data_IF_374690720686
#
_entry.id   IF_374690720686
#
_cell.length_a   1.000
_cell.length_b   1.000
_cell.length_c   1.000
_cell.angle_alpha   90.00
_cell.angle_beta   90.00
_cell.angle_gamma   90.00
#
_symmetry.space_group_name_H-M   'P 1'
#
loop_
_entity.id
_entity.type
_entity.pdbx_description
1 polymer ?
#
# COMPACT_ATOMS: atom_id res chain seq x y z
N UNK A 1 12.73 -4.27 19.26
CA UNK A 1 12.45 -3.46 19.65
C UNK A 1 11.20 -2.64 18.28
N UNK A 2 10.36 -2.93 19.35
CA UNK A 2 8.87 -3.17 18.08
C UNK A 2 8.55 -1.32 18.06
N UNK A 3 8.81 -1.10 16.51
CA UNK A 3 7.50 -0.44 16.24
C UNK A 3 6.19 -0.50 16.43
N UNK A 4 5.38 0.22 17.19
CA UNK A 4 3.99 0.14 17.20
C UNK A 4 3.78 0.87 16.06
N UNK A 5 3.26 -0.36 15.00
CA UNK A 5 3.00 0.23 13.30
C UNK A 5 0.93 0.56 14.03
N UNK A 6 1.03 1.61 12.94
CA UNK A 6 -0.16 1.90 12.86
C UNK A 6 -1.29 1.18 13.04
N UNK A 7 -2.41 1.19 13.62
CA UNK A 7 -3.43 0.34 13.74
C UNK A 7 -4.36 1.06 12.46
N UNK A 8 -4.21 0.64 11.82
CA UNK A 8 -4.80 1.03 10.29
C UNK A 8 -4.76 -0.16 9.23
N UNK A 9 -5.82 -0.54 8.84
CA UNK A 9 -5.68 -1.81 7.65
C UNK A 9 -4.84 -1.25 6.60
N UNK A 10 -4.28 -0.25 6.56
CA UNK A 10 -3.30 0.30 5.12
C UNK A 10 -2.02 1.20 6.07
N UNK A 11 -1.01 1.20 4.79
CA UNK A 11 0.02 2.02 5.56
C UNK A 11 0.86 2.44 3.99
N UNK A 12 1.37 3.81 4.05
CA UNK A 12 2.33 3.90 3.01
C UNK A 12 3.40 3.26 2.55
N UNK A 13 4.03 3.11 1.28
CA UNK A 13 5.18 2.54 1.38
C UNK A 13 6.01 3.09 1.89
N UNK A 14 6.25 4.40 2.03
CA UNK A 14 7.81 4.47 2.58
C UNK A 14 7.70 4.24 4.60
N UNK A 15 6.47 3.91 4.81
CA UNK A 15 6.20 3.87 6.11
C UNK A 15 6.27 1.83 6.56
N UNK A 16 5.94 1.35 5.61
CA UNK A 16 6.37 -0.13 5.02
C UNK A 16 7.72 -0.51 5.41
N UNK A 17 8.44 0.11 4.81
CA UNK A 17 10.15 0.03 5.31
C UNK A 17 10.58 -0.80 6.09
N UNK A 18 11.21 -2.26 6.69
CA UNK A 18 11.64 -2.76 7.39
C UNK A 18 10.38 -4.15 7.75
N UNK A 19 9.27 -3.41 7.46
CA UNK A 19 8.63 -4.62 7.69
C UNK A 19 8.02 -5.45 7.13
N UNK A 20 7.30 -6.67 7.26
CA UNK A 20 6.81 -7.62 6.40
C UNK A 20 5.39 -8.26 6.98
N UNK A 21 4.80 -8.72 6.33
CA UNK A 21 3.46 -9.54 6.58
C UNK A 21 3.59 -10.52 5.62
N UNK A 22 2.74 -11.65 6.37
CA UNK A 22 2.35 -12.84 5.20
C UNK A 22 1.74 -12.57 3.95
N UNK A 23 0.69 -11.66 3.97
CA UNK A 23 -0.14 -11.28 3.10
C UNK A 23 -0.36 -9.54 2.92
N UNK A 24 -0.10 -9.21 1.43
CA UNK A 24 0.10 -7.84 1.07
C UNK A 24 -0.77 -6.98 0.08
N UNK A 25 -1.26 -6.30 0.21
CA UNK A 25 -2.18 -5.72 -1.27
C UNK A 25 -1.22 -4.37 -1.10
N UNK A 26 -1.05 -4.74 -2.88
CA UNK A 26 -0.36 -3.13 -3.34
C UNK A 26 -1.31 -2.72 -4.28
N UNK A 27 -1.86 -1.28 -3.95
CA UNK A 27 -2.22 -0.45 -4.93
C UNK A 27 -1.76 0.03 -5.78
N UNK A 28 -1.88 -0.48 -7.11
CA UNK A 28 -1.32 -0.62 -8.32
C UNK A 28 -1.23 0.95 -8.56
N UNK A 29 -2.53 1.34 -8.93
CA UNK A 29 -3.05 3.41 -9.19
C UNK A 29 -2.02 3.72 -8.23
N UNK A 30 -1.54 3.60 -7.38
CA UNK A 30 -0.59 4.47 -6.46
C UNK A 30 1.16 4.43 -7.48
N UNK A 31 1.09 3.50 -7.93
CA UNK A 31 2.59 2.98 -7.90
C UNK A 31 2.50 3.60 -9.92
N UNK A 32 1.51 3.89 -10.18
CA UNK A 32 1.16 3.93 -11.55
C UNK A 32 1.38 5.33 -11.86
N UNK A 33 0.53 6.65 -10.27
CA UNK A 33 0.90 7.49 -10.45
C UNK A 33 2.40 8.29 -10.13
N UNK A 34 2.90 7.53 -9.29
CA UNK A 34 4.22 7.49 -9.18
C UNK A 34 5.18 7.54 -10.66
N UNK A 35 4.97 6.88 -11.30
CA UNK A 35 5.23 6.82 -12.56
C UNK A 35 5.26 7.43 -14.03
N UNK A 36 4.25 8.28 -13.03
CA UNK A 36 4.04 9.55 -14.32
C UNK A 36 4.45 11.23 -14.00
N UNK A 37 4.56 10.79 -12.53
CA UNK A 37 5.67 11.66 -12.10
C UNK A 37 7.11 12.03 -12.48
N UNK A 38 7.27 10.72 -13.81
CA UNK A 38 9.20 10.78 -14.43
C UNK A 38 10.02 11.82 -13.00
N UNK A 39 10.01 11.26 -11.81
CA UNK A 39 10.94 11.47 -10.90
C UNK A 39 12.25 10.66 -10.46
N UNK A 40 13.17 11.05 -10.44
CA UNK A 40 14.48 10.18 -10.46
C UNK A 40 15.03 10.01 -9.15
N UNK A 41 15.55 8.88 -8.39
CA UNK A 41 15.99 8.97 -7.09
C UNK A 41 17.39 7.88 -7.63
N UNK A 42 18.46 8.54 -7.02
CA UNK A 42 19.45 7.88 -7.40
C UNK A 42 20.02 7.33 -8.43
N UNK A 43 19.66 7.78 -9.38
CA UNK A 43 19.96 7.20 -10.85
C UNK A 43 18.79 5.85 -11.43
N UNK A 44 17.66 6.00 -10.73
CA UNK A 44 16.25 4.90 -10.98
C UNK A 44 15.50 5.66 -10.72
N UNK A 45 13.60 5.49 -11.48
CA UNK A 45 12.42 5.89 -11.94
C UNK A 45 12.23 5.64 -9.82
N UNK A 46 11.95 6.70 -9.25
CA UNK A 46 11.32 6.15 -8.49
C UNK A 46 10.33 5.61 -8.21
N UNK A 47 9.10 5.16 -8.82
CA UNK A 47 8.33 4.02 -9.18
C UNK A 47 9.04 2.61 -8.79
N UNK A 48 9.82 2.47 -9.57
CA UNK A 48 10.72 1.18 -9.44
C UNK A 48 11.42 0.62 -8.06
N UNK A 49 11.62 2.16 -7.71
CA UNK A 49 11.81 1.62 -5.65
C UNK A 49 10.97 1.51 -5.07
N UNK A 50 9.60 2.25 -5.02
CA UNK A 50 8.34 2.03 -4.63
C UNK A 50 8.07 0.49 -4.83
N UNK A 51 7.61 0.04 -6.18
CA UNK A 51 7.30 -1.37 -6.29
C UNK A 51 8.13 -2.34 -5.77
N UNK A 52 9.66 -2.08 -5.92
CA UNK A 52 10.42 -3.30 -5.08
C UNK A 52 10.24 -2.66 -3.36
N UNK A 53 10.04 -2.03 -2.95
CA UNK A 53 9.72 -2.05 -1.49
C UNK A 53 8.60 -3.23 -0.82
N UNK A 54 7.41 -1.95 -2.06
CA UNK A 54 6.10 -2.89 -1.99
C UNK A 54 5.99 -4.61 -1.73
N UNK A 55 6.66 -4.88 -3.04
CA UNK A 55 6.45 -6.37 -3.36
C UNK A 55 7.27 -7.14 -2.19
N UNK A 56 8.36 -6.89 -1.45
CA UNK A 56 9.10 -7.23 -0.92
C UNK A 56 8.30 -7.25 0.58
N UNK A 57 7.44 -6.57 0.74
CA UNK A 57 6.43 -6.41 2.16
C UNK A 57 5.74 -7.91 1.92
N UNK A 58 5.58 -8.33 1.09
CA UNK A 58 5.15 -10.10 1.21
C UNK A 58 6.00 -10.93 1.59
N UNK A 59 5.56 -11.71 2.56
CA UNK A 59 6.42 -12.78 2.72
C UNK A 59 5.68 -14.22 1.77
N UNK A 60 4.19 -14.23 1.47
CA UNK A 60 3.51 -15.25 0.96
C UNK A 60 2.84 -15.50 -0.31
N UNK A 61 2.01 -13.96 -0.16
CA UNK A 61 1.44 -13.78 -1.32
C UNK A 61 0.58 -11.92 -1.46
N UNK A 62 1.43 -11.72 -2.74
CA UNK A 62 0.90 -10.26 -3.06
C UNK A 62 0.10 -9.98 -3.79
N UNK A 63 -1.39 -9.32 -3.34
CA UNK A 63 -2.55 -9.01 -4.07
C UNK A 63 -2.55 -7.56 -4.98
N UNK A 64 -2.05 -7.48 -6.01
CA UNK A 64 -1.96 -6.11 -6.90
C UNK A 64 -3.42 -5.84 -7.52
N UNK A 65 -3.67 -4.69 -6.87
CA UNK A 65 -4.99 -4.01 -6.64
C UNK A 65 -5.14 -3.18 -8.04
N UNK A 66 -5.77 -3.65 -9.13
CA UNK A 66 -5.46 -2.73 -10.48
C UNK A 66 -6.88 -1.56 -10.38
N UNK A 67 -7.68 -2.47 -9.21
CA UNK A 67 -9.45 -1.51 -9.63
C UNK A 67 -9.16 -1.10 -7.85
N UNK A 68 -8.62 -0.36 -7.48
CA UNK A 68 -9.17 0.23 -5.80
C UNK A 68 -10.54 0.47 -5.87
N UNK A 69 -11.31 -0.32 -5.31
CA UNK A 69 -12.62 -0.15 -5.01
C UNK A 69 -13.35 -0.54 -3.64
N UNK A 70 -13.63 0.18 -2.90
CA UNK A 70 -14.31 0.39 -1.66
C UNK A 70 -15.88 -0.23 -2.06
N UNK A 71 -16.17 -1.46 -1.57
CA UNK A 71 -17.19 -1.83 -2.00
C UNK A 71 -18.08 -1.24 -1.53
N UNK A 72 -19.26 -0.65 -2.07
CA UNK A 72 -20.67 -0.12 -1.77
C UNK A 72 -21.43 -0.73 -0.69
N UNK A 73 -21.36 0.24 0.74
CA UNK A 73 -21.68 -0.33 2.07
C UNK A 73 -23.29 -0.99 1.31
N UNK A 74 -23.65 -1.81 1.99
CA UNK A 74 -24.59 -3.27 1.47
C UNK A 74 -26.29 -1.89 2.43
N UNK A 75 -26.32 -1.42 3.26
CA UNK A 75 -26.57 -0.24 3.87
C UNK A 75 -26.21 1.12 4.19
N UNK A 76 -26.63 2.22 4.13
CA UNK A 76 -26.55 3.65 4.17
C UNK A 76 -25.48 3.15 5.72
N UNK A 77 -24.03 3.94 5.59
CA UNK A 77 -23.22 4.28 6.77
C UNK A 77 -24.15 5.14 8.07
N UNK A 78 -23.98 4.74 8.69
CA UNK A 78 -24.29 5.50 9.98
C UNK A 78 -23.27 5.96 11.32
N UNK A 79 -23.69 6.67 12.48
CA UNK A 79 -22.53 6.90 13.89
C UNK A 79 -22.10 5.79 13.72
N UNK A 80 -22.74 4.51 13.94
CA UNK A 80 -22.28 3.47 14.87
C UNK A 80 -21.04 2.83 13.95
N UNK A 81 -20.92 3.10 12.65
CA UNK A 81 -19.78 2.29 12.06
C UNK A 81 -18.51 3.02 12.21
N UNK A 82 -18.26 4.06 13.20
CA UNK A 82 -17.42 4.61 13.43
C UNK A 82 -16.62 4.10 14.83
N UNK A 83 -16.98 3.11 15.08
CA UNK A 83 -15.97 2.23 16.75
C UNK A 83 -15.39 0.99 16.47
#
# INVERSE_FOLDING_TARGET
MGAVFLHGSAVTIHKAQGSQWENVQVFGPDIYAAAQTNRMESGLPLWKRLAYVAITRAQEKLYWITRSRLSKPVSPLDISDLN
#
